data_IF_774751860529
#
_entry.id   IF_774751860529
#
_cell.length_a   1.000
_cell.length_b   1.000
_cell.length_c   1.000
_cell.angle_alpha   90.00
_cell.angle_beta   90.00
_cell.angle_gamma   90.00
#
_symmetry.space_group_name_H-M   'P 1'
#
loop_
_entity.id
_entity.type
_entity.pdbx_description
1 polymer ?
#
# COMPACT_ATOMS: atom_id res chain seq x y z
N UNK A 1 -15.96 13.47 18.78
CA UNK A 1 -15.32 13.31 17.75
C UNK A 1 -15.62 11.50 17.15
N UNK A 2 -15.25 12.02 16.23
CA UNK A 2 -15.85 10.39 15.15
C UNK A 2 -14.84 9.62 15.03
N UNK A 3 -14.76 8.59 15.39
CA UNK A 3 -13.42 7.85 14.78
C UNK A 3 -14.01 6.97 13.99
N UNK A 4 -14.34 7.26 12.89
CA UNK A 4 -14.73 6.59 11.74
C UNK A 4 -14.11 6.21 10.96
N UNK A 5 -14.02 4.70 10.20
CA UNK A 5 -13.27 4.38 9.48
C UNK A 5 -13.94 4.49 8.08
N UNK A 6 -13.24 4.72 7.03
CA UNK A 6 -14.61 4.93 6.02
C UNK A 6 -13.29 4.36 4.94
N UNK A 7 -13.73 3.35 3.79
CA UNK A 7 -13.07 3.04 3.11
C UNK A 7 -12.55 3.55 1.98
N UNK A 8 -12.88 4.65 1.51
CA UNK A 8 -11.97 5.65 0.51
C UNK A 8 -11.22 6.19 1.10
N UNK A 9 -11.00 6.50 2.73
CA UNK A 9 -10.14 7.21 2.74
C UNK A 9 -9.09 6.55 3.08
N UNK A 10 -9.69 4.91 3.87
CA UNK A 10 -8.53 4.08 4.08
C UNK A 10 -7.76 3.62 3.11
N UNK A 11 -8.08 3.47 2.21
CA UNK A 11 -7.97 3.07 0.37
C UNK A 11 -6.59 3.63 0.25
N UNK A 12 -7.24 5.70 -0.10
CA UNK A 12 -6.25 6.70 -0.44
C UNK A 12 -4.57 7.05 0.42
N UNK A 13 -5.16 6.32 2.07
CA UNK A 13 -3.81 6.76 3.32
C UNK A 13 -2.95 5.64 2.51
N UNK A 14 -3.73 4.25 2.12
CA UNK A 14 -2.59 3.28 1.45
C UNK A 14 -1.73 3.42 0.80
N UNK A 15 -2.65 4.21 -0.57
CA UNK A 15 -2.14 4.35 -1.88
C UNK A 15 -0.89 5.43 -1.66
N UNK A 16 -0.89 6.53 -0.75
CA UNK A 16 0.02 7.59 -0.45
C UNK A 16 0.93 6.60 0.14
N UNK A 17 1.18 5.94 1.01
CA UNK A 17 1.72 5.40 1.78
C UNK A 17 2.74 4.70 1.45
N UNK A 18 2.33 3.64 -0.01
CA UNK A 18 2.67 2.77 -0.32
C UNK A 18 3.88 3.88 -1.49
N UNK A 19 2.56 4.89 -2.54
CA UNK A 19 3.66 6.05 -3.31
C UNK A 19 4.98 6.38 -3.14
N UNK A 20 4.76 6.85 -1.31
CA UNK A 20 5.97 7.70 -0.54
C UNK A 20 6.83 6.69 -0.37
N UNK A 21 6.57 4.98 0.07
CA UNK A 21 7.50 4.25 0.14
C UNK A 21 8.34 3.69 -0.68
N UNK A 22 8.16 3.65 -1.83
CA UNK A 22 8.68 3.45 -3.37
C UNK A 22 9.76 4.49 -3.61
N UNK A 23 9.29 5.51 -3.80
CA UNK A 23 9.76 6.70 -3.82
C UNK A 23 11.19 6.96 -2.60
N UNK A 24 10.97 6.81 -1.63
CA UNK A 24 12.01 6.73 -1.02
C UNK A 24 13.23 5.46 -1.23
N UNK A 25 12.33 4.42 -1.55
CA UNK A 25 13.87 3.31 -2.15
C UNK A 25 13.82 3.23 -3.23
N UNK A 26 13.57 4.14 -4.34
CA UNK A 26 13.51 4.24 -5.74
C UNK A 26 13.66 3.01 -6.17
N UNK A 27 12.31 2.59 -5.89
CA UNK A 27 11.61 1.22 -6.34
C UNK A 27 10.41 1.29 -7.18
N UNK A 28 9.58 0.71 -8.18
CA UNK A 28 8.38 1.17 -8.87
C UNK A 28 7.44 0.00 -8.89
N UNK A 29 6.56 0.31 -9.08
CA UNK A 29 5.00 -0.74 -8.48
C UNK A 29 5.33 -2.13 -9.07
N UNK A 30 5.97 -2.33 -10.25
CA UNK A 30 6.05 -3.98 -11.13
C UNK A 30 7.59 -4.05 -9.97
N UNK A 31 8.20 -3.61 -9.41
CA UNK A 31 9.02 -4.55 -8.08
C UNK A 31 8.18 -4.65 -7.30
N UNK A 32 7.74 -3.72 -6.60
CA UNK A 32 6.95 -4.18 -5.53
C UNK A 32 5.81 -5.81 -5.88
N UNK A 33 5.10 -5.43 -6.53
CA UNK A 33 4.26 -6.32 -6.99
C UNK A 33 5.03 -7.89 -7.15
N UNK A 34 6.34 -7.98 -7.85
CA UNK A 34 7.05 -8.83 -8.08
C UNK A 34 7.47 -9.97 -7.22
N UNK A 35 7.98 -8.66 -5.79
CA UNK A 35 8.25 -8.86 -4.35
C UNK A 35 7.66 -9.45 -3.50
N UNK A 36 6.14 -9.55 -3.63
CA UNK A 36 4.80 -9.61 -3.01
C UNK A 36 4.69 -11.00 -3.78
N UNK A 37 5.26 -11.82 -5.09
CA UNK A 37 4.69 -12.56 -5.82
C UNK A 37 3.29 -12.48 -6.36
N UNK A 38 3.08 -11.74 -6.59
CA UNK A 38 1.79 -11.43 -7.83
C UNK A 38 2.22 -10.86 -9.31
N UNK A 39 1.28 -10.80 -9.83
CA UNK A 39 1.61 -10.34 -11.21
C UNK A 39 2.62 -9.07 -11.24
N UNK A 40 3.33 -8.86 -11.70
CA UNK A 40 3.57 -7.18 -12.08
C UNK A 40 2.74 -5.60 -12.35
N UNK A 41 1.43 -6.17 -12.49
CA UNK A 41 0.67 -5.28 -12.79
C UNK A 41 0.16 -4.81 -11.08
N UNK A 42 -0.31 -6.16 -10.56
CA UNK A 42 -0.77 -6.36 -9.55
C UNK A 42 -0.81 -4.72 -8.63
N UNK A 43 0.68 -4.38 -8.51
CA UNK A 43 0.47 -3.07 -7.17
C UNK A 43 -0.40 -1.76 -8.09
N UNK A 44 -0.01 -1.52 -9.56
CA UNK A 44 -0.41 -0.21 -10.37
C UNK A 44 -1.89 -0.45 -10.38
N UNK A 45 -2.91 -1.50 -10.68
CA UNK A 45 -4.08 -1.93 -10.52
C UNK A 45 -4.89 -1.52 -8.95
N UNK A 46 -3.80 -1.60 -7.98
CA UNK A 46 -4.10 -1.51 -6.14
C UNK A 46 -4.72 0.22 -6.30
N UNK A 47 -3.52 0.56 -6.84
CA UNK A 47 -3.13 1.99 -7.29
C UNK A 47 -4.47 2.84 -7.58
N UNK A 48 -5.01 1.78 -8.78
CA UNK A 48 -5.90 2.64 -9.72
C UNK A 48 -7.53 2.00 -8.82
N UNK A 49 -7.68 1.50 -7.90
CA UNK A 49 -9.23 0.92 -6.90
C UNK A 49 -9.58 -0.03 -8.00
N UNK A 50 -8.73 -0.91 -8.63
CA UNK A 50 -9.08 -1.94 -9.50
C UNK A 50 -8.94 -3.30 -8.86
N UNK A 51 -8.79 -3.19 -7.79
CA UNK A 51 -8.67 -4.60 -6.85
C UNK A 51 -8.60 -3.98 -5.71
N UNK A 52 -9.27 -5.09 -4.59
CA UNK A 52 -9.02 -4.87 -3.54
C UNK A 52 -7.77 -5.95 -2.77
N UNK A 53 -6.72 -5.45 -2.20
CA UNK A 53 -5.85 -6.54 -1.34
C UNK A 53 -6.70 -7.06 -0.74
N UNK A 54 -5.74 -8.63 -0.99
CA UNK A 54 -5.72 -9.34 0.78
C UNK A 54 -5.38 -9.23 2.12
N UNK A 55 -5.70 -9.09 2.96
CA UNK A 55 -5.16 -8.92 4.73
C UNK A 55 -3.86 -9.67 4.13
N UNK A 56 -3.34 -10.73 3.28
CA UNK A 56 -2.57 -11.47 3.02
C UNK A 56 -1.01 -10.64 2.38
N UNK A 57 -2.09 -10.35 1.61
CA UNK A 57 -0.99 -9.70 0.57
C UNK A 57 -0.28 -8.14 1.33
N UNK A 58 -1.54 -7.46 2.01
CA UNK A 58 -1.16 -6.43 2.68
C UNK A 58 0.11 -6.63 3.51
N UNK A 59 -0.22 -7.49 4.41
CA UNK A 59 1.07 -8.18 5.44
C UNK A 59 2.29 -7.97 4.39
N UNK A 60 2.29 -8.76 3.56
CA UNK A 60 3.86 -8.98 2.63
C UNK A 60 4.10 -7.71 1.93
N UNK A 61 3.39 -6.87 1.70
CA UNK A 61 3.45 -5.15 1.42
C UNK A 61 4.35 -4.36 2.32
N UNK A 62 3.79 -4.81 3.34
CA UNK A 62 4.14 -4.31 4.81
C UNK A 62 5.67 -4.89 4.87
N UNK A 63 5.91 -6.04 4.70
CA UNK A 63 7.22 -7.09 5.43
C UNK A 63 8.13 -6.61 4.03
N UNK A 64 7.83 -6.57 2.91
CA UNK A 64 9.13 -6.04 1.76
C UNK A 64 8.93 -4.75 1.99
N UNK A 65 8.57 -3.78 2.36
CA UNK A 65 8.91 -2.41 2.56
C UNK A 65 9.21 -2.02 3.79
N UNK A 66 9.05 -3.17 4.56
CA UNK A 66 9.71 -3.02 6.06
C UNK A 66 9.45 -1.89 7.15
N UNK A 67 8.26 -1.85 6.71
CA UNK A 67 7.13 -1.33 7.87
C UNK A 67 6.32 -1.87 8.58
N UNK A 68 5.22 -1.59 9.43
CA UNK A 68 4.30 -2.11 10.16
C UNK A 68 2.72 -2.22 9.21
N UNK A 69 2.37 -3.03 9.50
CA UNK A 69 0.65 -3.20 8.86
C UNK A 69 0.24 -1.42 9.13
N UNK A 70 0.45 -1.12 10.51
CA UNK A 70 0.05 -0.10 11.10
C UNK A 70 0.31 1.29 10.04
N UNK A 71 1.62 1.17 10.17
CA UNK A 71 2.23 2.26 8.94
C UNK A 71 1.97 2.69 7.96
N UNK A 72 1.27 1.12 7.32
CA UNK A 72 0.63 1.53 5.69
C UNK A 72 -0.67 2.49 5.54
N UNK A 73 -1.43 1.96 6.97
CA UNK A 73 -2.63 2.85 7.38
C UNK A 73 -2.53 3.90 7.85
N UNK A 74 -1.51 4.70 8.33
CA UNK A 74 -1.31 5.80 9.80
C UNK A 74 -0.90 6.91 8.38
N UNK A 75 -1.97 8.21 8.51
CA UNK A 75 -1.97 8.86 7.38
C UNK A 75 -0.69 9.99 8.05
N UNK A 76 0.34 10.29 6.80
CA UNK A 76 1.90 11.09 7.17
C UNK A 76 1.10 12.64 6.64
N UNK A 77 1.63 13.30 7.84
CA UNK A 77 1.23 14.40 7.57
C UNK A 77 2.63 15.74 7.00
N UNK A 78 2.64 16.21 6.76
CA UNK A 78 3.54 17.56 6.17
C UNK A 78 4.91 16.59 5.19
#
# INVERSE_FOLDING_TARGET
MKNTTNYEETRKILEDNINRLLNEKDRSMAWLSREIGTNERYIARLQRDELVPSLQVICKIAEVLRVSVADLFTKKEG
#
